data_IF_857707025955
#
_entry.id   IF_857707025955
#
_cell.length_a   1.000
_cell.length_b   1.000
_cell.length_c   1.000
_cell.angle_alpha   90.00
_cell.angle_beta   90.00
_cell.angle_gamma   90.00
#
_symmetry.space_group_name_H-M   'P 1'
#
loop_
_entity.id
_entity.type
_entity.pdbx_description
1 polymer ?
#
# COMPACT_ATOMS: atom_id res chain seq x y z
N UNK A 1 71.25 -19.29 19.63
CA UNK A 1 70.45 -18.36 19.46
C UNK A 1 69.91 -17.65 19.54
N UNK A 2 69.43 -16.58 19.79
CA UNK A 2 68.05 -15.84 20.18
C UNK A 2 68.17 -14.51 19.10
N UNK A 3 67.11 -14.23 18.39
CA UNK A 3 67.09 -13.34 17.72
C UNK A 3 65.78 -12.89 17.93
N UNK A 4 65.37 -11.80 18.94
CA UNK A 4 64.57 -10.58 19.44
C UNK A 4 64.62 -9.79 18.26
N UNK A 5 63.21 -9.71 17.26
CA UNK A 5 62.66 -9.07 16.43
C UNK A 5 61.59 -7.88 17.16
N UNK A 6 61.91 -6.60 17.06
CA UNK A 6 61.51 -5.01 17.35
C UNK A 6 60.22 -5.41 16.25
N UNK A 7 58.38 -4.69 17.05
CA UNK A 7 58.02 -4.33 15.98
C UNK A 7 57.49 -2.64 16.24
N UNK A 8 57.78 -2.46 15.04
CA UNK A 8 57.69 -0.87 14.61
C UNK A 8 55.79 -0.43 14.82
N UNK A 9 55.41 0.85 15.87
CA UNK A 9 54.40 1.15 16.06
C UNK A 9 54.37 2.15 15.00
N UNK A 10 53.42 1.51 13.75
CA UNK A 10 52.59 2.13 12.48
C UNK A 10 51.55 3.56 13.48
N UNK A 11 51.77 4.68 13.42
CA UNK A 11 50.76 5.86 13.91
C UNK A 11 49.63 5.93 12.39
N UNK A 12 48.28 5.96 12.77
CA UNK A 12 47.19 5.86 11.76
C UNK A 12 46.32 7.50 11.67
N UNK A 13 47.02 8.50 10.85
CA UNK A 13 46.59 9.68 10.44
C UNK A 13 45.05 9.31 9.49
N UNK A 14 44.68 8.21 9.09
CA UNK A 14 43.89 7.68 8.17
C UNK A 14 42.54 7.84 8.17
N UNK A 15 42.15 8.09 9.68
CA UNK A 15 40.62 7.64 10.26
C UNK A 15 39.80 8.94 10.11
N UNK A 16 40.35 9.85 10.30
CA UNK A 16 40.07 11.25 9.94
C UNK A 16 39.02 11.76 8.72
N UNK A 17 39.96 11.48 7.67
CA UNK A 17 39.39 12.12 6.68
C UNK A 17 38.50 10.82 6.09
N UNK A 18 38.25 10.00 6.40
CA UNK A 18 37.02 9.32 6.03
C UNK A 18 35.75 9.56 6.52
N UNK A 19 35.40 10.28 7.76
CA UNK A 19 34.80 10.32 8.70
C UNK A 19 33.86 12.02 7.41
N UNK A 20 34.76 12.81 7.12
CA UNK A 20 34.71 14.02 6.50
C UNK A 20 33.90 13.85 5.15
N UNK A 21 34.18 12.62 4.60
CA UNK A 21 33.61 12.53 3.02
C UNK A 21 32.64 12.45 3.30
N UNK A 22 32.01 10.74 4.29
CA UNK A 22 30.76 10.89 4.74
C UNK A 22 29.76 11.79 4.81
N UNK A 23 30.50 12.06 5.96
CA UNK A 23 29.30 13.70 6.58
C UNK A 23 29.28 14.61 4.68
N UNK A 24 29.80 15.17 4.52
CA UNK A 24 30.30 15.92 3.13
C UNK A 24 29.08 15.16 1.84
N UNK A 25 29.20 14.10 1.79
CA UNK A 25 28.09 13.22 0.59
C UNK A 25 26.88 13.06 1.24
N UNK A 26 26.48 12.50 2.43
CA UNK A 26 25.10 13.18 3.48
C UNK A 26 24.34 14.49 2.95
N UNK A 27 25.41 15.17 3.55
CA UNK A 27 24.59 16.88 3.23
C UNK A 27 24.27 17.11 2.04
N UNK A 28 25.06 16.75 0.80
CA UNK A 28 24.93 17.03 -0.40
C UNK A 28 23.69 16.44 -1.18
N UNK A 29 23.06 14.71 -0.50
CA UNK A 29 22.36 14.36 -1.10
C UNK A 29 21.21 14.98 -0.54
N UNK A 30 20.97 15.45 1.04
CA UNK A 30 19.68 15.93 1.53
C UNK A 30 19.65 17.54 0.97
N UNK A 31 20.53 18.45 0.55
CA UNK A 31 20.52 18.93 -0.43
C UNK A 31 19.64 19.02 -1.55
N UNK A 32 20.21 17.94 -2.32
CA UNK A 32 19.25 17.67 -3.61
C UNK A 32 18.03 16.96 -3.62
N UNK A 33 17.47 16.71 -2.27
CA UNK A 33 16.52 16.24 -1.64
C UNK A 33 15.13 17.89 -2.03
N UNK A 34 15.88 18.51 -1.27
CA UNK A 34 14.82 20.15 -0.82
C UNK A 34 14.93 20.34 -2.28
N UNK A 35 15.56 20.34 -3.19
CA UNK A 35 15.39 21.30 -4.29
C UNK A 35 14.31 20.89 -5.49
N UNK A 36 13.43 19.72 -5.37
CA UNK A 36 12.37 18.97 -6.07
C UNK A 36 10.96 19.62 -5.56
N UNK A 37 10.46 20.37 -4.38
CA UNK A 37 9.56 20.78 -3.75
C UNK A 37 8.88 21.64 -3.93
N UNK A 38 8.97 21.53 -5.80
CA UNK A 38 8.17 22.64 -6.60
C UNK A 38 7.08 21.95 -7.63
N UNK A 39 6.77 20.90 -7.20
CA UNK A 39 5.86 19.85 -7.64
C UNK A 39 4.47 20.20 -7.72
N UNK A 40 3.82 21.15 -8.59
CA UNK A 40 2.56 22.39 -8.41
C UNK A 40 1.32 20.76 -7.83
N UNK A 41 1.14 21.42 -7.18
CA UNK A 41 -0.40 20.72 -6.44
C UNK A 41 -1.36 20.02 -7.38
N UNK A 42 -0.89 20.61 -9.16
CA UNK A 42 -2.36 20.06 -9.51
C UNK A 42 -2.13 19.13 -10.28
N UNK A 43 -1.13 18.19 -10.15
CA UNK A 43 -1.21 16.95 -10.66
C UNK A 43 -1.28 15.98 -9.51
N UNK A 44 -1.55 15.93 -7.86
CA UNK A 44 -2.07 15.16 -7.00
C UNK A 44 -3.40 14.73 -7.43
N UNK A 45 -4.14 14.92 -8.40
CA UNK A 45 -5.44 14.38 -8.54
C UNK A 45 -5.28 13.21 -10.14
N UNK A 46 -4.29 12.74 -10.70
CA UNK A 46 -3.91 11.83 -11.12
C UNK A 46 -3.77 10.33 -10.41
N UNK A 47 -3.86 10.44 -9.70
CA UNK A 47 -3.08 9.25 -9.19
C UNK A 47 -3.37 9.13 -7.39
N UNK A 48 -4.56 9.22 -6.78
CA UNK A 48 -4.84 7.77 -5.50
C UNK A 48 -5.50 6.70 -5.92
N UNK A 49 -6.13 6.78 -6.94
CA UNK A 49 -6.94 5.20 -6.95
C UNK A 49 -6.07 3.77 -7.42
N UNK A 50 -5.11 4.66 -7.82
CA UNK A 50 -4.51 2.94 -8.57
C UNK A 50 -3.38 2.60 -7.43
N UNK A 51 -2.87 3.50 -6.49
CA UNK A 51 -2.19 3.09 -5.44
C UNK A 51 -3.31 2.35 -4.28
N UNK A 52 -4.14 2.75 -4.05
CA UNK A 52 -5.05 2.38 -3.12
C UNK A 52 -5.31 0.66 -3.93
N UNK A 53 -5.57 0.37 -4.96
CA UNK A 53 -5.97 -0.73 -6.23
C UNK A 53 -4.51 -1.74 -5.65
N UNK A 54 -3.31 -0.94 -5.80
CA UNK A 54 -1.96 -1.77 -5.52
C UNK A 54 -1.99 -2.55 -4.18
N UNK A 55 -2.13 -1.94 -3.40
CA UNK A 55 -1.97 -2.05 -1.69
C UNK A 55 -3.37 -3.14 -1.29
N UNK A 56 -3.96 -3.11 -1.86
CA UNK A 56 -4.93 -3.93 -1.48
C UNK A 56 -5.00 -5.40 -2.39
N UNK A 57 -4.50 -5.15 -3.37
CA UNK A 57 -4.13 -6.36 -4.18
C UNK A 57 -2.72 -7.09 -3.53
N UNK A 58 -1.48 -6.28 -3.25
CA UNK A 58 -0.40 -6.81 -2.46
C UNK A 58 -1.38 -7.91 -1.15
N UNK A 59 -2.37 -7.05 -0.26
CA UNK A 59 -2.51 -7.53 0.65
C UNK A 59 -3.44 -8.88 0.60
N UNK A 60 -4.24 -8.88 -0.04
CA UNK A 60 -4.71 -9.99 -0.74
C UNK A 60 -3.99 -11.44 -1.17
N UNK A 61 -2.93 -11.08 -2.15
CA UNK A 61 -1.41 -11.51 -2.00
C UNK A 61 -1.01 -12.07 -0.98
N UNK A 62 -0.76 -11.05 0.32
CA UNK A 62 -0.19 -11.48 1.32
C UNK A 62 -1.13 -12.97 1.68
N UNK A 63 -2.33 -12.77 2.27
CA UNK A 63 -3.39 -13.92 2.99
C UNK A 63 -3.51 -14.74 2.06
N UNK A 64 -3.97 -14.94 1.02
CA UNK A 64 -3.41 -16.56 -0.40
C UNK A 64 -2.55 -16.83 -0.34
N UNK A 65 -1.20 -16.15 -0.12
CA UNK A 65 -0.07 -17.05 0.55
C UNK A 65 -0.27 -17.60 1.83
N UNK A 66 -0.29 -17.04 3.04
CA UNK A 66 -0.64 -17.93 4.03
C UNK A 66 -1.43 -19.08 4.22
N UNK A 67 -2.59 -19.15 3.31
CA UNK A 67 -3.58 -20.20 3.22
C UNK A 67 -2.99 -21.20 2.76
N UNK A 68 -2.24 -20.80 1.20
CA UNK A 68 -1.86 -21.70 0.61
C UNK A 68 -0.81 -22.49 1.30
N UNK A 69 0.05 -21.64 1.91
CA UNK A 69 1.18 -22.37 3.08
C UNK A 69 0.78 -23.70 4.21
N UNK A 70 -0.62 -23.08 4.57
CA UNK A 70 -1.55 -24.00 5.21
C UNK A 70 -2.03 -25.31 4.78
N UNK A 71 -2.41 -24.83 3.53
CA UNK A 71 -2.84 -26.20 3.08
C UNK A 71 -1.44 -26.75 2.46
N UNK A 72 -0.29 -26.58 1.98
CA UNK A 72 1.10 -26.81 1.85
C UNK A 72 1.24 -27.80 3.25
N UNK A 73 1.79 -27.55 4.45
CA UNK A 73 1.99 -27.72 5.66
C UNK A 73 0.87 -29.50 6.23
N UNK A 74 -0.31 -28.87 5.47
CA UNK A 74 -1.55 -30.29 5.76
C UNK A 74 -1.05 -31.29 4.21
N UNK A 75 0.11 -30.96 3.46
CA UNK A 75 0.22 -32.45 2.84
C UNK A 75 -0.63 -32.07 1.64
N UNK A 76 -1.88 -31.47 1.45
CA UNK A 76 -2.55 -31.05 -0.07
C UNK A 76 -1.55 -29.80 -0.96
N UNK A 77 -0.27 -30.48 -1.39
CA UNK A 77 0.21 -30.09 -2.38
C UNK A 77 -0.76 -29.22 -3.61
N UNK A 78 -1.50 -29.69 -4.45
CA UNK A 78 -2.47 -28.97 -5.01
C UNK A 78 -3.24 -28.47 -4.91
N UNK A 79 -4.04 -28.37 -3.74
CA UNK A 79 -4.60 -26.98 -3.01
C UNK A 79 -3.46 -25.82 -2.55
N UNK A 80 -2.45 -26.09 -2.08
CA UNK A 80 -1.60 -25.32 -1.90
C UNK A 80 -1.54 -24.41 -3.07
N UNK A 81 -0.84 -25.37 -4.23
CA UNK A 81 -0.42 -24.67 -5.86
C UNK A 81 -1.52 -23.98 -6.17
N UNK A 82 -2.75 -24.21 -6.02
CA UNK A 82 -3.78 -22.99 -6.64
C UNK A 82 -3.76 -21.87 -5.51
N UNK A 83 -3.71 -21.65 -4.15
CA UNK A 83 -3.62 -20.27 -3.38
C UNK A 83 -2.34 -19.72 -4.26
N UNK A 84 -1.46 -20.30 -4.13
CA UNK A 84 0.18 -19.56 -4.31
C UNK A 84 0.17 -18.72 -6.02
N UNK A 85 -0.76 -19.60 -6.86
CA UNK A 85 -1.23 -19.21 -8.40
C UNK A 85 -1.60 -17.72 -7.96
N UNK A 86 -3.16 -18.10 -7.40
CA UNK A 86 -3.88 -17.03 -6.81
C UNK A 86 -2.84 -15.47 -6.95
N UNK A 87 -2.51 -16.05 -5.37
CA UNK A 87 -1.15 -14.87 -4.59
C UNK A 87 -0.45 -14.17 -6.20
N UNK A 88 0.12 -15.10 -7.16
CA UNK A 88 0.76 -14.90 -8.52
C UNK A 88 -0.25 -13.87 -9.23
N UNK A 89 -0.85 -14.06 -9.13
CA UNK A 89 -1.92 -13.16 -10.03
C UNK A 89 -2.40 -11.88 -9.93
N UNK A 90 -2.30 -11.81 -8.01
CA UNK A 90 -2.92 -10.12 -7.53
C UNK A 90 -1.46 -9.97 -7.18
N UNK A 91 -0.01 -10.18 -7.46
CA UNK A 91 0.75 -9.38 -7.38
C UNK A 91 2.39 -10.97 -7.46
N UNK A 92 2.51 -10.36 -9.42
CA UNK A 92 3.20 -10.92 -10.09
C UNK A 92 4.97 -11.00 -9.14
N UNK A 93 5.10 -10.02 -8.15
CA UNK A 93 6.67 -10.19 -7.65
C UNK A 93 6.71 -10.40 -6.37
N UNK A 94 5.79 -11.50 -6.06
CA UNK A 94 5.45 -12.34 -4.80
C UNK A 94 6.64 -13.00 -4.60
N UNK A 95 7.77 -13.18 -4.11
CA UNK A 95 8.75 -14.05 -3.72
C UNK A 95 8.29 -14.93 -3.32
N UNK A 96 7.86 -15.12 -2.25
CA UNK A 96 7.32 -16.35 -1.16
C UNK A 96 6.18 -16.90 -2.52
N UNK A 97 5.50 -16.58 -2.75
CA UNK A 97 4.57 -17.65 -3.30
C UNK A 97 5.06 -17.75 -4.99
N UNK A 98 6.17 -17.26 -5.19
CA UNK A 98 6.92 -17.79 -6.11
C UNK A 98 7.89 -19.03 -5.35
N UNK A 99 8.25 -19.06 -4.75
CA UNK A 99 9.02 -20.12 -3.85
C UNK A 99 8.43 -21.33 -3.47
N UNK A 100 7.31 -21.36 -2.89
CA UNK A 100 6.09 -22.01 -2.24
C UNK A 100 5.72 -23.05 -3.94
N UNK A 101 5.38 -22.02 -4.78
CA UNK A 101 4.80 -22.92 -6.02
C UNK A 101 6.36 -23.87 -7.00
N UNK A 102 7.33 -23.49 -6.37
CA UNK A 102 8.80 -24.26 -6.82
C UNK A 102 9.05 -25.93 -5.64
N UNK A 103 8.48 -25.29 -4.27
CA UNK A 103 8.23 -26.81 -3.38
C UNK A 103 7.11 -27.24 -3.87
N UNK A 104 6.31 -27.21 -3.92
CA UNK A 104 5.03 -27.90 -4.86
C UNK A 104 5.36 -28.40 -5.67
N UNK A 105 6.65 -27.90 -6.51
CA UNK A 105 6.60 -29.31 -7.87
C UNK A 105 7.86 -29.81 -7.58
N UNK A 106 8.18 -29.60 -6.59
CA UNK A 106 9.80 -30.43 -6.50
C UNK A 106 9.03 -31.42 -5.30
N UNK A 107 8.51 -31.26 -4.71
CA UNK A 107 6.95 -32.70 -3.99
C UNK A 107 6.57 -33.27 -4.98
N UNK A 108 7.49 -34.10 -5.43
CA UNK A 108 6.63 -35.47 -6.40
C UNK A 108 6.49 -36.59 -5.44
N UNK A 109 5.22 -36.19 -4.94
CA UNK A 109 4.70 -36.97 -3.72
C UNK A 109 5.41 -38.39 -3.63
N UNK A 110 5.97 -39.26 -3.22
CA UNK A 110 6.10 -40.90 -3.39
C UNK A 110 4.74 -41.13 -3.79
N UNK A 111 4.25 -41.69 -4.61
CA UNK A 111 3.07 -42.31 -4.40
C UNK A 111 2.81 -43.60 -3.99
N UNK A 112 3.10 -43.53 -3.34
CA UNK A 112 3.53 -44.94 -2.11
C UNK A 112 2.43 -44.15 -1.05
N UNK A 113 1.18 -43.79 -1.12
CA UNK A 113 0.12 -43.94 -0.28
C UNK A 113 -0.53 -45.28 -0.21
N UNK A 114 0.22 -45.97 0.74
CA UNK A 114 -0.73 -47.54 0.24
C UNK A 114 -2.48 -47.26 0.89
N UNK A 115 -3.09 -48.57 0.62
CA UNK A 115 -4.40 -48.17 1.03
C UNK A 115 -4.76 -48.73 1.94
N UNK A 116 -4.96 -46.72 2.10
CA UNK A 116 -6.01 -46.43 3.65
C UNK A 116 -7.08 -45.85 2.85
N UNK A 117 -7.97 -47.00 2.38
CA UNK A 117 -9.56 -47.02 1.77
C UNK A 117 -10.05 -46.48 2.67
N UNK A 118 -9.92 -45.66 3.55
CA UNK A 118 -10.37 -44.64 4.15
C UNK A 118 -10.16 -43.16 3.53
N UNK A 119 -9.40 -42.68 3.05
CA UNK A 119 -9.64 -41.40 2.20
C UNK A 119 -10.73 -41.21 1.90
N UNK A 120 -10.84 -40.44 2.76
CA UNK A 120 -12.72 -39.36 2.20
C UNK A 120 -12.73 -39.24 0.75
N UNK A 121 -13.49 -39.84 -0.32
CA UNK A 121 -13.92 -39.28 -0.88
C UNK A 121 -14.12 -37.53 -1.23
N UNK A 122 -13.49 -37.23 -2.49
CA UNK A 122 -13.65 -35.87 -2.41
C UNK A 122 -15.10 -35.81 -2.33
N UNK A 123 -15.21 -34.97 -1.42
CA UNK A 123 -16.81 -34.73 -0.98
C UNK A 123 -17.39 -34.02 -2.03
N UNK A 124 -18.12 -35.21 -2.76
CA UNK A 124 -18.96 -34.18 -4.24
C UNK A 124 -19.75 -33.24 -3.48
N UNK A 125 -19.08 -31.79 -4.12
CA UNK A 125 -19.34 -30.77 -4.24
C UNK A 125 -21.00 -30.57 -4.20
N UNK A 126 -21.79 -29.90 -2.85
CA UNK A 126 -23.09 -30.39 -2.40
C UNK A 126 -23.45 -29.22 -3.93
N UNK A 127 -24.81 -29.81 -4.62
CA UNK A 127 -25.47 -28.85 -5.27
C UNK A 127 -25.81 -27.61 -4.95
N UNK A 128 -25.72 -27.32 -3.99
CA UNK A 128 -25.87 -25.71 -3.59
C UNK A 128 -24.35 -25.11 -3.81
N UNK A 129 -23.26 -25.54 -3.59
CA UNK A 129 -22.23 -24.77 -3.50
C UNK A 129 -21.69 -25.02 -5.17
N UNK A 130 -21.98 -25.68 -6.12
CA UNK A 130 -22.38 -25.72 -7.20
C UNK A 130 -23.16 -24.70 -7.87
N UNK A 131 -24.58 -24.41 -7.10
CA UNK A 131 -24.85 -23.59 -7.97
C UNK A 131 -24.97 -22.16 -7.77
N UNK A 132 -24.18 -21.75 -6.23
CA UNK A 132 -23.33 -20.66 -6.04
C UNK A 132 -22.37 -20.21 -6.71
N UNK A 133 -21.09 -21.30 -6.89
CA UNK A 133 -20.36 -20.67 -7.93
C UNK A 133 -20.65 -20.30 -9.25
N UNK A 134 -21.87 -21.10 -10.06
CA UNK A 134 -22.53 -20.26 -11.45
C UNK A 134 -22.75 -19.25 -11.20
N UNK A 135 -23.43 -18.86 -10.12
CA UNK A 135 -24.22 -17.44 -9.32
C UNK A 135 -22.98 -16.73 -10.03
N UNK A 136 -22.30 -16.66 -9.13
CA UNK A 136 -20.97 -15.73 -9.12
C UNK A 136 -19.95 -15.74 -10.29
N UNK A 137 -19.55 -16.60 -11.02
CA UNK A 137 -19.68 -16.40 -12.53
C UNK A 137 -20.47 -15.37 -13.40
N UNK A 138 -21.55 -15.62 -13.51
CA UNK A 138 -22.35 -14.89 -14.05
C UNK A 138 -22.31 -13.61 -13.47
N UNK A 139 -22.70 -13.16 -12.03
CA UNK A 139 -22.12 -11.78 -11.81
C UNK A 139 -21.27 -11.32 -11.97
N UNK A 140 -19.83 -11.88 -12.29
CA UNK A 140 -18.65 -11.27 -12.38
C UNK A 140 -18.59 -10.70 -14.07
N UNK A 141 -19.04 -11.56 -14.97
CA UNK A 141 -19.54 -11.18 -16.24
C UNK A 141 -20.62 -10.31 -16.53
N UNK A 142 -21.42 -9.52 -15.62
CA UNK A 142 -22.31 -8.62 -15.86
C UNK A 142 -21.35 -8.03 -15.64
N UNK A 143 -20.72 -7.80 -14.21
CA UNK A 143 -19.58 -6.42 -13.86
C UNK A 143 -18.59 -6.14 -15.18
N UNK A 144 -18.02 -7.16 -15.68
CA UNK A 144 -17.30 -7.17 -16.83
C UNK A 144 -18.05 -6.46 -18.02
N UNK A 145 -19.46 -6.88 -18.65
CA UNK A 145 -19.57 -6.20 -19.65
C UNK A 145 -20.06 -4.63 -19.41
N UNK A 146 -20.36 -4.33 -18.10
CA UNK A 146 -21.25 -2.92 -17.16
C UNK A 146 -19.46 -1.97 -17.54
N UNK A 147 -18.36 -2.72 -17.37
CA UNK A 147 -17.52 -1.44 -17.58
C UNK A 147 -16.86 -1.18 -19.33
N UNK A 148 -17.20 -2.19 -19.97
CA UNK A 148 -17.00 -2.12 -21.51
C UNK A 148 -18.42 -0.76 -21.83
N UNK A 149 -19.34 -1.08 -21.68
CA UNK A 149 -20.28 0.00 -21.72
C UNK A 149 -20.54 1.68 -21.13
N UNK A 150 -19.14 2.21 -20.60
CA UNK A 150 -18.59 3.10 -20.47
C UNK A 150 -18.23 3.89 -21.59
N UNK A 151 -19.38 5.24 -22.52
CA UNK A 151 -18.85 5.65 -22.99
C UNK A 151 -17.49 6.25 -23.15
N UNK A 152 -16.30 6.17 -23.64
CA UNK A 152 -15.66 7.11 -23.63
C UNK A 152 -15.72 8.46 -23.89
N UNK A 153 -16.00 9.13 -22.83
CA UNK A 153 -16.31 10.53 -22.62
C UNK A 153 -15.27 11.39 -23.62
N UNK A 154 -15.32 11.79 -24.44
CA UNK A 154 -14.24 12.23 -25.43
C UNK A 154 -13.78 13.37 -24.59
N UNK A 155 -12.22 13.37 -23.99
CA UNK A 155 -11.61 14.51 -23.39
C UNK A 155 -11.46 15.47 -24.35
N UNK A 156 -12.86 16.16 -25.04
CA UNK A 156 -12.89 17.48 -25.57
C UNK A 156 -12.96 18.77 -24.56
N UNK A 157 -11.63 19.05 -23.96
CA UNK A 157 -11.84 20.31 -22.73
C UNK A 157 -10.42 20.91 -23.71
N UNK A 158 -9.80 21.64 -24.60
CA UNK A 158 -8.56 22.68 -24.29
C UNK A 158 -8.83 23.77 -23.43
N UNK A 159 -8.45 23.55 -22.18
CA UNK A 159 -8.00 24.60 -21.96
C UNK A 159 -7.59 25.96 -21.96
N UNK A 160 -8.72 26.72 -22.64
CA UNK A 160 -7.97 27.96 -23.29
C UNK A 160 -7.96 28.91 -22.14
N UNK A 161 -6.93 29.31 -21.58
CA UNK A 161 -6.02 30.10 -20.66
C UNK A 161 -6.98 31.68 -20.91
N UNK A 162 -8.01 31.77 -20.26
CA UNK A 162 -8.39 33.37 -20.33
C UNK A 162 -7.40 33.91 -19.34
N UNK A 163 -6.88 35.20 -20.04
CA UNK A 163 -6.18 35.89 -18.70
C UNK A 163 -6.74 36.66 -17.95
N UNK A 164 -6.18 36.91 -16.85
CA UNK A 164 -7.50 37.40 -15.32
C UNK A 164 -7.20 38.49 -15.55
N UNK A 165 -8.61 39.30 -15.96
CA UNK A 165 -8.49 40.78 -15.80
C UNK A 165 -8.77 41.91 -14.24
N UNK A 166 -7.83 42.24 -14.07
CA UNK A 166 -8.19 42.91 -12.37
C UNK A 166 -9.51 43.58 -12.44
N UNK A 167 -10.27 43.24 -11.04
CA UNK A 167 -11.11 43.43 -10.81
C UNK A 167 -11.33 44.59 -10.08
N UNK A 168 -12.34 45.58 -10.14
CA UNK A 168 -12.72 47.06 -9.69
C UNK A 168 -13.14 47.10 -8.22
N UNK A 169 -11.67 47.60 -7.29
CA UNK A 169 -12.23 47.89 -6.05
C UNK A 169 -13.66 49.04 -5.62
N UNK A 170 -14.40 48.27 -5.17
CA UNK A 170 -16.27 48.41 -4.85
C UNK A 170 -15.87 49.02 -3.20
N UNK A 171 -16.94 49.87 -2.76
CA UNK A 171 -16.90 51.12 -1.71
C UNK A 171 -17.22 50.53 -0.76
N UNK A 172 -17.06 50.86 0.86
CA UNK A 172 -17.24 51.00 2.17
C UNK A 172 -18.70 50.98 2.00
N UNK A 173 -19.56 50.00 2.39
CA UNK A 173 -20.93 49.99 2.86
C UNK A 173 -21.38 49.66 3.97
N UNK A 174 -22.45 50.46 4.53
CA UNK A 174 -22.83 50.82 5.96
C UNK A 174 -23.33 49.65 6.84
N UNK A 175 -22.25 49.56 7.64
CA UNK A 175 -22.87 48.52 9.32
C UNK A 175 -24.40 48.95 9.74
N UNK A 176 -25.55 47.79 9.63
CA UNK A 176 -26.69 48.34 10.25
C UNK A 176 -27.05 47.14 11.23
N UNK A 177 -26.91 48.06 12.32
CA UNK A 177 -27.12 47.04 14.01
C UNK A 177 -28.71 46.92 14.12
N UNK A 178 -29.17 45.23 13.57
CA UNK A 178 -30.15 44.72 14.60
C UNK A 178 -29.07 43.49 15.45
N UNK A 179 -29.07 43.65 16.91
CA UNK A 179 -28.55 42.99 17.68
C UNK A 179 -30.44 42.33 18.58
N UNK A 180 -30.23 41.27 18.39
CA UNK A 180 -30.35 40.61 19.85
C UNK A 180 -31.49 39.11 18.97
N UNK A 181 -30.57 37.93 18.46
CA UNK A 181 -30.77 36.82 18.93
C UNK A 181 -29.90 35.76 18.84
N UNK A 182 -28.26 36.08 19.61
CA UNK A 182 -27.31 35.33 18.79
C UNK A 182 -26.67 34.59 20.83
N UNK A 183 -27.32 33.52 21.34
CA UNK A 183 -26.84 32.90 22.53
C UNK A 183 -27.25 31.41 22.66
N UNK A 184 -27.66 31.06 21.52
CA UNK A 184 -27.39 29.51 21.48
C UNK A 184 -26.99 28.57 20.16
N UNK A 185 -26.32 29.29 19.18
CA UNK A 185 -25.38 29.07 17.86
C UNK A 185 -24.00 28.64 17.83
N UNK A 186 -23.52 29.31 19.16
CA UNK A 186 -22.10 29.27 19.40
C UNK A 186 -21.80 27.91 19.42
N UNK A 187 -22.20 26.87 20.54
CA UNK A 187 -21.88 26.02 20.86
C UNK A 187 -21.61 24.67 19.99
N UNK A 188 -22.38 24.78 18.95
CA UNK A 188 -22.23 23.66 18.07
C UNK A 188 -21.60 23.68 17.41
N UNK A 189 -21.24 25.35 16.63
CA UNK A 189 -19.80 25.39 16.13
C UNK A 189 -18.46 25.22 16.64
N UNK A 190 -17.79 24.92 17.79
CA UNK A 190 -17.02 24.40 18.22
C UNK A 190 -16.66 23.00 18.48
N UNK A 191 -17.66 22.14 18.42
CA UNK A 191 -17.77 20.76 18.84
C UNK A 191 -17.51 20.17 17.12
N UNK A 192 -18.03 20.30 16.00
CA UNK A 192 -17.78 20.73 14.79
C UNK A 192 -16.70 20.74 14.21
N UNK A 193 -15.72 21.94 14.91
CA UNK A 193 -14.25 22.37 14.51
C UNK A 193 -13.58 21.07 15.56
N UNK A 194 -13.63 20.68 15.96
CA UNK A 194 -12.64 19.50 16.95
C UNK A 194 -12.91 17.88 16.19
N UNK A 195 -13.67 17.99 15.62
CA UNK A 195 -13.93 16.77 14.73
C UNK A 195 -13.07 16.84 13.35
N UNK A 196 -13.28 17.71 12.66
CA UNK A 196 -12.48 17.98 11.56
C UNK A 196 -11.00 18.27 12.08
N UNK A 197 -10.74 18.73 12.84
CA UNK A 197 -9.09 19.06 13.43
C UNK A 197 -8.51 17.40 13.26
N UNK A 198 -9.17 16.66 13.94
CA UNK A 198 -8.72 15.17 14.66
C UNK A 198 -8.68 14.11 13.26
N UNK A 199 -9.90 14.71 11.97
CA UNK A 199 -9.66 13.96 11.10
C UNK A 199 -8.67 14.44 9.97
N UNK A 200 -8.12 15.84 10.38
CA UNK A 200 -6.53 16.04 9.43
C UNK A 200 -5.53 15.60 10.12
N UNK A 201 -5.56 15.09 11.36
CA UNK A 201 -4.50 14.40 11.71
C UNK A 201 -4.47 13.27 11.50
N UNK A 202 -5.22 12.85 11.72
CA UNK A 202 -5.63 11.45 11.24
C UNK A 202 -5.15 10.61 9.99
N UNK A 203 -5.58 11.67 9.04
CA UNK A 203 -5.08 11.39 7.75
C UNK A 203 -3.33 11.83 7.32
N UNK A 204 -2.67 12.68 7.87
CA UNK A 204 -1.59 12.73 8.11
C UNK A 204 -1.02 11.94 8.71
N UNK A 205 -1.26 11.18 9.50
CA UNK A 205 -1.03 9.77 10.40
C UNK A 205 -0.75 8.67 9.23
N UNK A 206 -1.70 8.84 8.51
CA UNK A 206 -1.85 7.35 7.79
C UNK A 206 -1.14 7.59 6.46
N UNK A 207 -0.80 9.33 5.73
CA UNK A 207 0.10 9.05 5.08
C UNK A 207 1.71 9.57 5.43
N UNK A 208 1.66 9.60 6.66
CA UNK A 208 3.30 9.36 7.41
C UNK A 208 3.29 7.95 7.58
N UNK A 209 2.50 6.89 7.55
CA UNK A 209 2.60 5.32 7.67
C UNK A 209 3.00 4.77 6.48
N UNK A 210 2.03 5.25 4.99
CA UNK A 210 2.37 4.71 4.13
C UNK A 210 3.45 5.04 3.57
N UNK A 211 4.23 6.45 3.66
CA UNK A 211 5.76 6.68 3.53
C UNK A 211 6.52 5.63 3.82
N UNK A 212 6.29 4.99 4.92
CA UNK A 212 7.34 4.66 5.74
C UNK A 212 7.16 2.97 5.23
N UNK A 213 6.03 2.60 4.99
CA UNK A 213 5.72 1.43 4.41
C UNK A 213 6.58 1.16 2.92
N UNK A 214 6.48 2.23 2.19
CA UNK A 214 6.87 2.25 1.16
C UNK A 214 8.61 2.04 0.84
N UNK A 215 8.98 2.91 2.02
CA UNK A 215 10.77 3.27 1.93
C UNK A 215 10.87 1.43 2.48
N UNK A 216 9.84 1.19 3.63
CA UNK A 216 10.24 -0.52 3.94
C UNK A 216 10.19 -1.77 2.88
N UNK A 217 9.38 -1.07 1.84
CA UNK A 217 9.02 -2.17 0.96
C UNK A 217 10.31 -1.89 -0.15
N UNK A 218 10.65 -0.71 -0.52
CA UNK A 218 12.03 -0.76 -1.22
C UNK A 218 13.38 -1.27 -0.45
N UNK A 219 13.46 -1.59 0.42
CA UNK A 219 13.92 -1.94 1.60
C UNK A 219 14.20 -3.41 1.68
N UNK A 220 13.31 -3.96 0.77
CA UNK A 220 13.11 -5.61 0.96
C UNK A 220 12.64 -6.01 2.18
N UNK A 221 12.10 -5.30 3.66
CA UNK A 221 11.44 -5.10 4.50
C UNK A 221 10.10 -5.34 4.26
N UNK A 222 10.08 -6.72 3.82
CA UNK A 222 8.11 -6.70 3.62
C UNK A 222 7.49 -6.77 5.00
N UNK A 223 7.84 -7.86 5.64
CA UNK A 223 7.09 -7.84 6.98
C UNK A 223 6.71 -6.42 7.73
N UNK A 224 8.03 -5.73 7.46
CA UNK A 224 7.73 -4.16 8.09
C UNK A 224 7.14 -3.46 7.60
N UNK A 225 6.80 -3.28 5.75
CA UNK A 225 5.88 -2.44 5.30
C UNK A 225 4.83 -3.01 5.28
N UNK A 226 4.06 -4.37 5.41
CA UNK A 226 2.92 -4.76 5.88
C UNK A 226 2.66 -4.13 7.12
N UNK A 227 3.35 -4.00 8.37
CA UNK A 227 3.03 -3.76 9.46
C UNK A 227 2.80 -2.26 9.40
N UNK A 228 3.43 -1.43 8.75
CA UNK A 228 3.25 0.39 8.03
C UNK A 228 1.69 0.22 7.61
N UNK A 229 1.21 -0.93 6.57
CA UNK A 229 0.41 -0.22 5.60
C UNK A 229 -1.02 -0.78 6.54
N UNK A 230 -1.06 -2.01 7.22
CA UNK A 230 -1.64 -2.05 8.19
C UNK A 230 -1.91 -1.01 9.25
N UNK A 231 -1.72 -0.47 10.23
CA UNK A 231 -1.73 0.52 10.44
C UNK A 231 -2.03 1.73 10.27
N UNK A 232 -1.46 2.02 8.71
CA UNK A 232 -2.34 2.99 7.90
C UNK A 232 -3.99 2.75 7.86
N UNK A 233 -4.41 1.69 7.52
CA UNK A 233 -5.73 1.14 6.99
C UNK A 233 -6.30 1.57 8.29
N UNK A 234 -6.14 0.85 9.22
CA UNK A 234 -6.30 1.10 10.60
C UNK A 234 -6.78 2.82 11.02
N UNK A 235 -5.78 3.27 10.93
CA UNK A 235 -5.57 4.64 11.01
C UNK A 235 -6.81 5.78 10.09
N UNK A 236 -7.25 5.22 8.80
CA UNK A 236 -8.37 5.25 7.79
C UNK A 236 -9.71 4.97 8.00
N UNK A 237 -9.62 3.90 8.84
CA UNK A 237 -11.00 3.42 9.31
C UNK A 237 -11.56 3.64 10.98
N UNK A 238 -11.05 4.32 11.73
CA UNK A 238 -10.91 4.45 12.56
C UNK A 238 -12.11 5.49 13.03
N UNK A 239 -13.33 5.70 12.26
CA UNK A 239 -13.89 6.71 12.26
C UNK A 239 -15.34 6.42 12.38
N UNK A 240 -15.42 4.98 12.73
CA UNK A 240 -17.26 4.55 13.40
C UNK A 240 -17.32 4.38 14.70
#
# INVERSE_FOLDING_TARGET
MSIRTLRKTRTYPFRVASFLAAFLMVSFLEAQCLSQESLSSEDAALYPEGLVSLAKNILIAYDLCEEGKELYEKGDSAGARIKFQQALMRDPSNKKAVKFLAMCDKKKVPEKRKKDKNAASPKALDAEEIAFLKKLEKRVSELEMTQQEQPEVPVSGSFVTEPLTPVPNMPAGSVSSDVNNEKSATETAVEDNAALLAGIKRKKQAEYLLAQGDQAYENRQFEKAYKFYKDAFEAFNSEE
#
